data_IF_530056576960
#
_entry.id   IF_530056576960
#
_cell.length_a   1.000
_cell.length_b   1.000
_cell.length_c   1.000
_cell.angle_alpha   90.00
_cell.angle_beta   90.00
_cell.angle_gamma   90.00
#
_symmetry.space_group_name_H-M   'P 1'
#
loop_
_entity.id
_entity.type
_entity.pdbx_description
1 polymer ?
#
# COMPACT_ATOMS: atom_id res chain seq x y z
N UNK A 1 -21.52 -1.63 -12.99
CA UNK A 1 -20.72 -0.48 -12.40
C UNK A 1 -21.15 -0.28 -11.37
N UNK A 2 -20.83 -0.32 -10.36
CA UNK A 2 -21.03 0.03 -8.61
C UNK A 2 -20.13 0.72 -7.91
N UNK A 3 -20.50 2.16 -8.27
CA UNK A 3 -19.69 3.45 -7.74
C UNK A 3 -20.59 3.87 -6.21
N UNK A 4 -19.66 4.05 -5.92
CA UNK A 4 -19.76 4.72 -3.79
C UNK A 4 -18.74 6.09 -4.37
N UNK A 5 -19.69 7.71 -5.09
CA UNK A 5 -19.11 8.64 -4.66
C UNK A 5 -19.08 9.24 -3.36
N UNK A 6 -18.45 10.08 -3.08
CA UNK A 6 -18.49 10.93 -1.98
C UNK A 6 -17.64 11.85 -1.80
N UNK A 7 -18.85 12.56 -1.94
CA UNK A 7 -18.72 14.49 -1.91
C UNK A 7 -18.40 15.05 -0.25
N UNK A 8 -18.16 14.39 0.76
CA UNK A 8 -18.09 14.73 1.68
C UNK A 8 -17.41 13.70 2.88
N UNK A 9 -18.07 13.41 4.16
CA UNK A 9 -17.51 12.43 5.03
C UNK A 9 -17.74 11.28 5.29
N UNK A 10 -17.25 10.49 5.46
CA UNK A 10 -17.81 8.96 5.80
C UNK A 10 -16.94 9.33 7.36
N UNK A 11 -17.54 8.54 8.25
CA UNK A 11 -16.89 8.71 9.43
C UNK A 11 -17.23 6.92 10.25
N UNK A 12 -16.33 6.25 10.19
CA UNK A 12 -16.44 4.90 10.98
C UNK A 12 -15.89 4.88 12.53
N UNK A 13 -16.16 3.64 12.91
CA UNK A 13 -15.70 3.62 14.48
C UNK A 13 -14.18 2.66 14.13
N UNK A 14 -14.00 2.40 13.07
CA UNK A 14 -12.59 1.96 12.94
C UNK A 14 -12.79 0.36 12.91
N UNK A 15 -13.80 -0.09 13.11
CA UNK A 15 -14.25 -1.62 12.34
C UNK A 15 -15.17 -1.48 11.18
N UNK A 16 -15.78 -0.42 10.20
CA UNK A 16 -16.75 -0.51 9.26
C UNK A 16 -15.71 -0.97 8.02
N UNK A 17 -16.38 -1.32 7.19
CA UNK A 17 -15.50 -1.73 5.69
C UNK A 17 -16.53 -1.31 4.91
N UNK A 18 -15.86 -0.75 3.74
CA UNK A 18 -16.21 -1.16 2.36
C UNK A 18 -15.80 -2.17 1.47
N UNK A 19 -16.70 -3.48 0.79
CA UNK A 19 -15.91 -4.36 0.16
C UNK A 19 -16.21 -4.22 -1.40
N UNK A 20 -14.88 -3.82 -1.95
CA UNK A 20 -15.19 -3.59 -3.64
C UNK A 20 -15.24 -5.38 -4.14
N UNK A 21 -16.13 -5.30 -5.04
CA UNK A 21 -15.96 -6.42 -5.92
C UNK A 21 -15.73 -6.30 -7.54
N UNK A 22 -15.45 -6.90 -8.15
CA UNK A 22 -15.72 -6.71 -9.77
C UNK A 22 -16.25 -5.41 -10.21
N UNK A 23 -15.42 -4.48 -10.61
CA UNK A 23 -15.96 -2.86 -11.08
C UNK A 23 -16.42 -2.04 -10.72
N UNK A 24 -15.72 -2.11 -9.33
CA UNK A 24 -16.35 -1.75 -7.51
C UNK A 24 -15.43 -0.06 -7.61
N UNK A 25 -16.04 1.09 -8.30
CA UNK A 25 -15.34 2.30 -7.53
C UNK A 25 -15.61 3.18 -6.38
N UNK A 26 -14.34 3.97 -6.06
CA UNK A 26 -14.81 4.56 -4.98
C UNK A 26 -13.94 6.02 -5.03
N UNK A 27 -14.90 7.17 -5.55
CA UNK A 27 -14.21 8.37 -5.56
C UNK A 27 -14.64 9.53 -4.37
N UNK A 28 -14.06 10.51 -4.68
CA UNK A 28 -13.82 11.43 -3.71
C UNK A 28 -13.48 12.52 -4.04
N UNK A 29 -14.01 13.42 -5.36
CA UNK A 29 -13.69 14.28 -5.81
C UNK A 29 -14.05 15.51 -5.05
N UNK A 30 -14.18 16.47 -5.41
CA UNK A 30 -14.33 18.01 -4.55
C UNK A 30 -14.21 17.60 -2.75
N UNK A 31 -13.55 16.89 -2.49
CA UNK A 31 -12.95 17.21 -0.84
C UNK A 31 -13.76 15.86 -0.21
N UNK A 32 -13.93 15.12 -0.97
CA UNK A 32 -14.51 13.42 -0.19
C UNK A 32 -13.30 12.84 0.91
N UNK A 33 -13.72 12.38 1.71
CA UNK A 33 -12.96 11.71 3.06
C UNK A 33 -13.52 10.60 3.47
N UNK A 34 -12.34 9.93 4.14
CA UNK A 34 -12.87 8.70 5.28
C UNK A 34 -11.86 8.79 5.89
N UNK A 35 -12.70 8.76 7.47
CA UNK A 35 -11.76 8.45 8.48
C UNK A 35 -12.31 7.00 9.19
N UNK A 36 -11.60 6.29 9.56
CA UNK A 36 -11.57 5.19 10.33
C UNK A 36 -12.59 3.91 9.44
N UNK A 37 -12.51 3.76 8.15
CA UNK A 37 -13.33 3.09 7.84
C UNK A 37 -12.31 2.54 6.37
N UNK A 38 -12.23 1.50 6.14
CA UNK A 38 -11.03 0.17 5.30
C UNK A 38 -11.80 0.12 3.93
N UNK A 39 -11.21 0.41 2.55
CA UNK A 39 -11.62 0.28 1.72
C UNK A 39 -10.96 -1.51 1.16
N UNK A 40 -12.10 -2.80 1.54
CA UNK A 40 -11.69 -3.87 1.16
C UNK A 40 -11.86 -4.52 -0.17
N UNK A 41 -10.52 -4.35 -0.70
CA UNK A 41 -10.62 -5.19 -2.25
C UNK A 41 -10.34 -6.57 -2.44
N UNK A 42 -11.52 -7.00 -3.23
CA UNK A 42 -11.72 -8.42 -3.42
C UNK A 42 -11.64 -9.02 -4.95
N UNK A 43 -11.95 -7.99 -5.52
CA UNK A 43 -12.35 -7.61 -7.14
C UNK A 43 -11.29 -7.76 -8.22
N UNK A 44 -11.77 -7.57 -9.28
CA UNK A 44 -11.24 -6.98 -10.47
C UNK A 44 -11.50 -5.45 -10.66
N UNK A 45 -10.94 -4.63 -11.98
CA UNK A 45 -11.47 -3.47 -12.29
C UNK A 45 -11.68 -2.46 -11.28
N UNK A 46 -10.96 -2.36 -10.14
CA UNK A 46 -11.58 -1.71 -9.34
C UNK A 46 -10.89 -0.30 -9.09
N UNK A 47 -11.16 0.88 -9.13
CA UNK A 47 -10.98 2.21 -9.11
C UNK A 47 -11.12 2.68 -7.55
N UNK A 48 -10.04 3.29 -6.70
CA UNK A 48 -9.75 4.03 -5.60
C UNK A 48 -9.50 5.37 -6.05
N UNK A 49 -10.31 6.46 -6.13
CA UNK A 49 -9.46 7.90 -6.29
C UNK A 49 -10.10 9.25 -5.51
N UNK A 50 -8.83 9.77 -5.80
CA UNK A 50 -9.40 11.19 -5.12
C UNK A 50 -9.47 11.18 -3.79
N UNK A 51 -8.74 10.25 -2.86
CA UNK A 51 -10.03 11.05 -1.49
C UNK A 51 -9.05 11.32 -0.33
N UNK A 52 -9.32 11.38 0.71
CA UNK A 52 -8.58 12.06 2.30
C UNK A 52 -8.64 10.86 2.96
N UNK A 53 -7.64 10.03 3.12
CA UNK A 53 -8.00 8.97 4.35
C UNK A 53 -7.22 8.94 5.62
N UNK A 54 -7.47 8.75 6.96
CA UNK A 54 -7.50 9.11 7.81
C UNK A 54 -7.51 8.01 9.39
N UNK A 55 -7.00 8.29 10.14
CA UNK A 55 -7.27 6.84 11.19
C UNK A 55 -6.71 5.92 12.06
N UNK A 56 -6.64 5.79 13.27
CA UNK A 56 -5.55 4.84 13.85
C UNK A 56 -6.52 3.52 13.84
N UNK A 57 -8.28 3.74 14.43
CA UNK A 57 -9.08 2.31 14.03
C UNK A 57 -8.63 1.54 13.30
N UNK A 58 -8.61 0.88 11.87
CA UNK A 58 -8.32 0.45 11.17
C UNK A 58 -6.70 0.29 11.26
N UNK A 59 -6.11 -1.44 11.03
CA UNK A 59 -5.00 -1.66 10.67
C UNK A 59 -4.97 -1.30 9.28
N UNK A 60 -5.39 -0.75 8.13
CA UNK A 60 -5.09 0.03 7.09
C UNK A 60 -6.12 0.55 6.35
N UNK A 61 -5.94 1.75 6.02
CA UNK A 61 -6.88 2.24 4.70
C UNK A 61 -7.61 1.63 3.91
N UNK A 62 -6.76 1.08 3.02
CA UNK A 62 -6.78 -0.03 2.07
C UNK A 62 -6.53 -1.21 2.42
N UNK A 63 -7.16 -2.32 2.26
CA UNK A 63 -6.47 -3.92 1.96
C UNK A 63 -6.78 -4.18 1.05
N UNK A 64 -6.21 -5.26 0.56
CA UNK A 64 -6.35 -5.80 -0.65
C UNK A 64 -5.53 -7.28 -0.89
N UNK A 65 -6.33 -8.52 -1.32
CA UNK A 65 -6.27 -9.88 -1.34
C UNK A 65 -7.31 -10.56 -0.47
N UNK A 66 -7.12 -11.87 -0.42
CA UNK A 66 -8.24 -13.16 0.60
C UNK A 66 -7.86 -14.22 0.91
N UNK A 67 -8.51 -14.55 1.26
CA UNK A 67 -8.15 -16.32 1.38
C UNK A 67 -8.64 -16.89 0.38
N UNK A 68 -9.68 -17.10 -0.39
CA UNK A 68 -9.97 -17.27 -1.66
C UNK A 68 -8.84 -17.30 -2.95
N UNK A 69 -8.47 -18.50 -3.83
CA UNK A 69 -7.49 -18.54 -4.57
C UNK A 69 -8.45 -17.93 -6.20
N UNK A 70 -7.89 -16.64 -6.46
CA UNK A 70 -8.40 -15.99 -7.05
C UNK A 70 -7.22 -14.68 -8.24
N UNK A 71 -7.72 -14.78 -9.16
CA UNK A 71 -6.95 -13.50 -10.43
C UNK A 71 -8.19 -12.56 -10.47
N UNK A 72 -6.77 -11.29 -9.58
CA UNK A 72 -7.51 -10.04 -9.86
C UNK A 72 -6.78 -9.17 -10.77
N UNK A 73 -7.47 -8.05 -11.69
CA UNK A 73 -6.75 -7.63 -12.30
C UNK A 73 -7.20 -5.91 -12.75
N UNK A 74 -6.38 -5.20 -13.20
CA UNK A 74 -6.13 -3.71 -13.46
C UNK A 74 -7.24 -3.00 -12.19
N UNK A 75 -6.90 -2.96 -11.14
CA UNK A 75 -6.67 -2.62 -10.11
C UNK A 75 -5.99 -1.08 -9.98
N UNK A 76 -7.05 -0.04 -10.17
CA UNK A 76 -6.24 1.64 -10.29
C UNK A 76 -6.31 2.14 -8.99
N UNK A 77 -5.31 3.11 -8.06
CA UNK A 77 -5.39 3.66 -6.49
C UNK A 77 -4.43 5.08 -7.23
N UNK A 78 -5.56 5.98 -7.44
CA UNK A 78 -4.39 6.97 -7.55
C UNK A 78 -5.09 8.37 -6.89
N UNK A 79 -4.30 9.58 -6.88
CA UNK A 79 -4.75 10.54 -6.65
C UNK A 79 -5.39 10.77 -5.01
N UNK A 80 -4.47 10.05 -4.12
CA UNK A 80 -4.80 9.81 -2.68
C UNK A 80 -4.37 10.60 -1.77
N UNK A 81 -4.97 11.34 -0.27
CA UNK A 81 -3.92 11.64 0.35
C UNK A 81 -4.39 11.00 1.90
N UNK A 82 -3.13 10.35 2.24
CA UNK A 82 -3.42 9.20 3.26
C UNK A 82 -2.66 10.26 4.67
N UNK A 83 -3.02 10.05 5.72
CA UNK A 83 -2.51 10.91 6.79
C UNK A 83 -2.98 10.38 8.18
N UNK A 84 -2.13 10.06 8.83
CA UNK A 84 -2.56 10.43 10.01
C UNK A 84 -3.34 8.79 10.73
N UNK A 85 -2.76 7.92 10.12
CA UNK A 85 -2.93 6.24 9.96
C UNK A 85 -2.26 5.24 10.52
N UNK A 86 -2.64 4.16 10.36
CA UNK A 86 -1.59 3.31 10.48
C UNK A 86 -1.18 2.47 9.24
N UNK A 87 -1.59 1.86 8.57
CA UNK A 87 -1.15 1.60 6.99
C UNK A 87 -1.98 2.16 6.02
N UNK A 88 -1.79 3.07 5.35
CA UNK A 88 -2.22 3.29 3.81
C UNK A 88 -2.90 2.25 3.13
N UNK A 89 -1.86 1.62 2.44
CA UNK A 89 -2.09 0.76 2.00
C UNK A 89 -1.79 -0.75 2.28
N UNK A 90 -2.35 -1.82 2.15
CA UNK A 90 -1.55 -3.49 3.00
C UNK A 90 -2.33 -4.78 1.78
N UNK A 91 -1.36 -4.77 1.26
CA UNK A 91 -1.95 -5.89 0.27
C UNK A 91 -1.08 -7.43 0.70
N UNK A 92 -2.11 -8.35 1.02
CA UNK A 92 -1.70 -9.86 0.93
C UNK A 92 -2.14 -10.53 -0.05
N UNK A 93 -0.97 -11.31 -0.26
CA UNK A 93 -0.77 -11.58 -1.97
C UNK A 93 -0.89 -13.30 -1.56
N UNK A 94 -0.01 -14.31 -0.75
CA UNK A 94 -0.52 -15.21 -0.42
C UNK A 94 -0.90 -16.49 -1.39
N UNK A 95 -2.55 -15.84 -0.99
CA UNK A 95 -3.53 -16.85 -1.79
C UNK A 95 -3.85 -16.50 -3.25
N UNK A 96 -3.86 -15.00 -3.66
CA UNK A 96 -4.55 -14.52 -4.62
C UNK A 96 -3.57 -13.58 -5.83
N UNK A 97 -3.22 -13.91 -6.82
CA UNK A 97 -2.44 -12.90 -7.91
C UNK A 97 -3.53 -11.41 -8.25
N UNK A 98 -2.89 -10.65 -8.29
CA UNK A 98 -2.99 -9.14 -9.38
C UNK A 98 -2.38 -9.30 -10.49
N UNK A 99 -2.94 -8.57 -11.56
CA UNK A 99 -2.08 -8.49 -12.65
C UNK A 99 -2.73 -7.04 -12.95
N UNK A 100 -1.27 -6.12 -13.19
CA UNK A 100 -1.79 -4.37 -14.14
C UNK A 100 -2.64 -3.95 -12.11
N UNK A 101 -1.72 -3.97 -11.48
CA UNK A 101 -1.83 -2.25 -9.99
C UNK A 101 -1.35 -1.45 -10.75
N UNK A 102 -2.08 -0.33 -11.01
CA UNK A 102 -1.26 0.87 -10.68
C UNK A 102 -1.80 1.93 -9.59
N UNK A 103 -0.57 2.55 -8.59
CA UNK A 103 -0.79 3.12 -7.93
C UNK A 103 -0.19 4.38 -8.03
N UNK A 104 -0.72 5.49 -7.84
CA UNK A 104 0.06 6.50 -8.56
C UNK A 104 -0.53 8.05 -8.05
N UNK A 105 0.72 9.21 -7.85
CA UNK A 105 -0.04 10.76 -7.48
C UNK A 105 -0.89 10.28 -6.00
N UNK A 106 -0.01 9.71 -5.13
CA UNK A 106 -0.38 9.54 -4.09
C UNK A 106 0.03 10.34 -2.94
N UNK A 107 0.01 10.91 -2.00
CA UNK A 107 0.60 11.78 -0.73
C UNK A 107 0.19 10.68 0.63
N UNK A 108 1.36 10.62 0.83
CA UNK A 108 1.33 9.62 2.20
C UNK A 108 2.49 10.35 3.40
N UNK A 109 1.40 10.89 4.34
CA UNK A 109 2.49 11.19 5.64
C UNK A 109 1.81 11.11 7.05
N UNK A 110 2.52 11.16 7.59
CA UNK A 110 2.19 11.09 9.15
C UNK A 110 1.53 8.89 9.66
N UNK A 111 2.85 8.25 9.28
CA UNK A 111 1.72 7.16 9.43
C UNK A 111 2.54 6.09 10.36
N UNK A 112 2.07 5.51 11.16
CA UNK A 112 2.29 4.43 11.81
C UNK A 112 2.80 3.32 11.61
N UNK A 113 2.05 2.41 10.55
CA UNK A 113 2.37 1.33 9.67
C UNK A 113 3.24 2.15 8.33
N UNK A 114 2.92 1.19 7.35
CA UNK A 114 3.49 1.60 6.01
C UNK A 114 2.93 2.38 4.44
N UNK A 115 2.64 2.91 4.20
CA UNK A 115 2.49 3.98 2.90
C UNK A 115 2.04 2.92 2.33
N UNK A 116 2.84 1.68 1.32
CA UNK A 116 2.41 0.87 0.25
C UNK A 116 3.44 0.26 0.76
N UNK A 117 2.42 -1.46 1.65
CA UNK A 117 2.98 -2.81 1.75
C UNK A 117 2.41 -3.97 0.91
N UNK A 118 2.85 -4.42 -0.04
CA UNK A 118 3.20 -5.42 -1.01
C UNK A 118 3.32 -6.72 -1.12
N UNK A 119 3.22 -6.95 0.27
CA UNK A 119 3.19 -8.29 1.11
C UNK A 119 2.92 -10.08 0.56
N UNK A 120 3.79 -10.35 0.30
CA UNK A 120 4.38 -12.05 -0.64
C UNK A 120 3.15 -12.35 -1.30
N UNK A 121 4.01 -11.36 -2.51
CA UNK A 121 2.85 -11.15 -3.76
C UNK A 121 3.40 -12.00 -4.73
N UNK A 122 3.89 -13.37 -4.67
CA UNK A 122 4.67 -14.41 -5.65
C UNK A 122 3.99 -14.45 -6.82
N UNK A 123 2.69 -14.64 -7.05
CA UNK A 123 1.75 -14.41 -8.12
C UNK A 123 1.53 -13.08 -8.92
N UNK A 124 1.87 -12.02 -8.03
CA UNK A 124 1.44 -10.67 -8.73
C UNK A 124 2.40 -10.44 -9.55
N UNK A 125 1.89 -9.29 -10.89
CA UNK A 125 2.66 -8.85 -12.04
C UNK A 125 2.14 -7.71 -12.59
N UNK A 126 2.94 -6.51 -13.02
CA UNK A 126 3.04 -5.64 -13.87
C UNK A 126 2.19 -4.85 -12.53
N UNK A 127 3.50 -4.53 -12.15
CA UNK A 127 2.63 -3.72 -10.69
C UNK A 127 3.67 -2.11 -10.82
N UNK A 128 2.76 -1.22 -11.24
CA UNK A 128 3.15 0.21 -11.49
C UNK A 128 2.93 0.94 -9.78
N UNK A 129 4.01 1.56 -9.30
CA UNK A 129 3.64 1.86 -7.88
C UNK A 129 4.55 3.47 -8.41
N UNK A 130 4.24 4.61 -8.63
CA UNK A 130 4.66 6.53 -8.88
C UNK A 130 4.11 7.27 -8.84
N UNK A 131 4.79 8.74 -8.62
CA UNK A 131 4.65 9.87 -8.88
C UNK A 131 4.00 9.91 -7.07
N UNK A 132 4.72 9.79 -5.99
CA UNK A 132 4.54 10.08 -4.59
C UNK A 132 5.15 10.78 -4.23
N UNK A 133 4.51 11.13 -3.25
CA UNK A 133 5.25 12.01 -1.87
C UNK A 133 4.97 11.25 -0.17
N UNK A 134 6.06 10.79 -0.06
CA UNK A 134 5.87 9.78 1.33
C UNK A 134 6.52 10.97 2.47
N UNK A 135 5.93 10.95 3.81
CA UNK A 135 6.65 12.12 4.42
C UNK A 135 6.53 11.54 6.01
N UNK A 136 7.23 11.33 6.83
CA UNK A 136 7.27 10.89 8.81
C UNK A 136 6.40 9.99 8.66
N UNK A 137 6.77 8.43 8.59
CA UNK A 137 6.58 7.46 8.32
C UNK A 137 7.44 7.14 9.66
N UNK A 138 6.57 6.69 10.61
CA UNK A 138 7.66 6.47 11.69
C UNK A 138 6.69 6.03 12.86
N UNK A 139 7.03 4.29 13.28
CA UNK A 139 6.25 3.48 14.09
C UNK A 139 6.89 3.58 15.35
N UNK A 140 5.86 4.85 15.71
CA UNK A 140 6.54 4.84 17.68
C UNK A 140 5.48 3.48 18.45
N UNK A 141 3.99 3.37 17.51
CA UNK A 141 3.92 2.12 18.87
C UNK A 141 3.90 0.96 18.81
N UNK A 142 5.31 0.81 18.70
CA UNK A 142 6.23 -0.57 18.70
C UNK A 142 5.58 -2.11 18.14
N UNK A 143 5.21 -1.58 17.08
CA UNK A 143 4.91 -2.77 16.33
C UNK A 143 5.98 -3.16 15.31
N UNK A 144 6.49 -4.25 15.08
CA UNK A 144 7.04 -4.87 14.94
C UNK A 144 7.08 -5.22 12.64
N UNK A 145 8.01 -4.64 12.46
CA UNK A 145 8.25 -4.81 10.97
C UNK A 145 7.27 -3.61 10.03
N UNK A 146 7.21 -2.57 10.96
CA UNK A 146 6.39 -1.05 10.67
C UNK A 146 7.07 0.11 10.34
N UNK A 147 6.52 0.63 9.57
CA UNK A 147 6.97 2.17 9.11
C UNK A 147 7.78 2.25 8.09
N UNK A 148 7.29 1.43 6.51
CA UNK A 148 8.43 1.61 5.37
C UNK A 148 7.39 2.10 4.66
N UNK A 149 8.26 3.26 3.99
CA UNK A 149 7.66 3.83 2.91
C UNK A 149 6.85 3.36 1.78
N UNK A 150 7.46 1.56 1.01
CA UNK A 150 6.97 1.30 0.13
C UNK A 150 7.60 0.21 0.23
N UNK A 151 7.06 -0.92 0.67
CA UNK A 151 7.24 -2.32 0.69
C UNK A 151 7.02 -3.47 -0.36
N UNK A 152 7.78 -4.50 -1.01
CA UNK A 152 7.45 -5.34 -1.50
C UNK A 152 8.01 -6.43 -1.39
N UNK A 153 7.23 -7.50 -0.90
CA UNK A 153 7.89 -8.92 -0.64
C UNK A 153 7.28 -10.07 -1.28
N UNK A 154 8.11 -11.02 -1.80
CA UNK A 154 8.02 -12.27 -2.02
C UNK A 154 7.89 -12.91 -0.88
N UNK A 155 8.23 -14.69 -0.79
CA UNK A 155 7.66 -15.64 -0.08
C UNK A 155 9.26 -15.45 0.75
N UNK A 156 9.28 -17.20 1.78
CA UNK A 156 10.24 -17.26 2.32
C UNK A 156 12.50 -16.57 1.73
N UNK A 157 12.89 -16.55 2.16
CA UNK A 157 14.34 -16.78 1.81
C UNK A 157 14.46 -17.89 1.24
N UNK A 158 15.49 -18.30 -0.25
CA UNK A 158 15.89 -19.02 -0.49
C UNK A 158 17.28 -19.02 -1.34
N UNK A 159 18.10 -19.58 -1.26
CA UNK A 159 19.70 -19.45 -1.26
C UNK A 159 19.67 -19.89 -2.77
N UNK A 160 18.44 -20.50 -3.50
CA UNK A 160 18.35 -21.03 -4.66
C UNK A 160 17.63 -19.74 -5.96
N UNK A 161 17.30 -18.54 -5.25
CA UNK A 161 16.63 -17.96 -5.94
C UNK A 161 15.37 -18.30 -6.72
N UNK A 162 14.89 -18.89 -6.04
CA UNK A 162 13.62 -19.71 -6.37
C UNK A 162 12.41 -18.57 -7.77
N UNK A 163 12.19 -18.68 -8.71
CA UNK A 163 11.48 -17.66 -9.35
C UNK A 163 10.03 -17.52 -8.66
N UNK A 164 9.49 -18.78 -8.60
CA UNK A 164 8.06 -18.82 -7.60
C UNK A 164 8.15 -18.54 -6.31
N UNK A 165 9.16 -18.01 -5.78
CA UNK A 165 9.05 -17.19 -4.18
C UNK A 165 9.54 -15.68 -4.52
N UNK A 166 9.69 -15.30 -5.95
CA UNK A 166 9.93 -13.84 -5.42
C UNK A 166 8.94 -12.64 -6.40
N UNK A 167 8.55 -12.00 -5.31
CA UNK A 167 7.67 -10.72 -6.13
C UNK A 167 8.43 -10.39 -7.34
N UNK A 168 7.76 -10.17 -8.36
CA UNK A 168 8.49 -9.21 -9.63
C UNK A 168 7.37 -8.65 -10.95
N UNK A 169 8.01 -8.32 -12.18
CA UNK A 169 7.56 -7.71 -13.18
C UNK A 169 6.80 -6.01 -12.09
N UNK A 170 7.50 -5.65 -11.51
CA UNK A 170 7.54 -4.07 -10.83
C UNK A 170 8.31 -2.93 -11.13
N UNK A 171 7.69 -2.05 -11.67
CA UNK A 171 8.06 -0.87 -11.63
C UNK A 171 7.94 0.11 -9.99
N UNK A 172 9.22 0.63 -9.51
CA UNK A 172 8.77 2.11 -8.51
C UNK A 172 9.72 3.41 -8.66
N UNK A 173 8.65 4.52 -9.36
CA UNK A 173 9.33 5.30 -10.37
C UNK A 173 8.88 6.70 -9.26
N UNK A 174 9.61 7.98 -9.58
CA UNK A 174 9.58 8.97 -9.08
C UNK A 174 9.11 9.47 -7.92
N UNK A 175 9.72 8.90 -6.65
CA UNK A 175 9.32 8.87 -5.38
C UNK A 175 10.18 10.00 -5.11
N UNK A 176 9.27 10.38 -3.79
CA UNK A 176 9.94 11.86 -3.35
C UNK A 176 9.69 11.39 -1.69
N UNK A 177 10.67 10.97 -1.00
CA UNK A 177 10.36 10.41 0.60
C UNK A 177 11.41 11.27 1.35
N UNK A 178 10.50 11.62 2.51
CA UNK A 178 11.35 12.07 3.70
C UNK A 178 10.63 11.85 5.09
N UNK A 179 11.88 11.39 6.32
CA UNK A 179 11.50 11.55 7.55
C UNK A 179 11.25 10.15 7.36
N UNK A 180 11.46 9.37 7.46
CA UNK A 180 11.43 7.87 7.43
C UNK A 180 12.46 6.79 7.74
N UNK A 181 12.27 5.44 7.90
CA UNK A 181 13.84 4.47 8.16
C UNK A 181 14.58 3.74 7.18
N UNK A 182 13.43 3.39 6.28
CA UNK A 182 13.03 2.41 5.05
C UNK A 182 12.27 3.16 3.98
N UNK A 183 12.77 4.05 3.42
CA UNK A 183 12.10 4.70 2.22
C UNK A 183 11.33 3.86 0.74
N UNK A 184 12.18 2.47 0.70
CA UNK A 184 11.68 1.86 -0.59
C UNK A 184 12.59 0.45 -0.10
N UNK A 185 12.02 -0.94 0.29
CA UNK A 185 11.89 -2.14 0.79
C UNK A 185 11.90 -2.81 -0.27
N UNK A 186 12.61 -3.96 -0.54
CA UNK A 186 12.26 -5.00 -1.16
C UNK A 186 12.52 -5.93 -0.72
N UNK A 187 12.52 -7.50 -0.55
CA UNK A 187 12.67 -8.68 -0.12
C UNK A 187 11.90 -9.80 -1.32
N UNK A 188 13.36 -10.55 -1.93
CA UNK A 188 13.00 -11.86 -2.19
C UNK A 188 12.18 -11.25 -3.32
N UNK A 189 12.95 -10.18 -4.99
CA UNK A 189 12.80 -9.38 -5.71
C UNK A 189 13.52 -9.56 -6.85
N UNK A 190 12.41 -9.76 -8.24
CA UNK A 190 13.23 -10.18 -9.39
C UNK A 190 12.60 -9.22 -10.28
N UNK A 191 13.39 -9.25 -11.26
CA UNK A 191 12.38 -8.54 -12.63
C UNK A 191 11.73 -7.12 -12.26
N UNK A 192 12.50 -6.08 -11.85
CA UNK A 192 11.70 -5.21 -11.35
C UNK A 192 12.49 -3.89 -11.52
N UNK A 193 11.69 -2.44 -11.66
CA UNK A 193 12.79 -1.19 -12.06
C UNK A 193 12.83 -0.19 -10.46
N UNK A 194 13.57 -0.15 -10.26
CA UNK A 194 13.73 1.40 -8.89
C UNK A 194 14.39 2.51 -9.99
N UNK A 195 13.34 3.62 -9.99
CA UNK A 195 14.37 4.77 -10.63
C UNK A 195 13.65 6.19 -10.28
N UNK A 196 14.49 7.06 -10.41
CA UNK A 196 14.07 8.71 -10.26
C UNK A 196 13.54 8.55 -8.54
N UNK A 197 14.36 8.43 -7.77
CA UNK A 197 14.11 8.30 -6.27
C UNK A 197 14.56 9.60 -5.63
N UNK A 198 13.70 10.41 -5.01
CA UNK A 198 14.26 11.63 -4.40
C UNK A 198 13.97 11.22 -2.45
N UNK A 199 15.93 11.41 -1.92
CA UNK A 199 15.02 10.60 -0.71
C UNK A 199 16.08 11.66 0.45
N UNK A 200 14.98 12.03 1.46
CA UNK A 200 15.68 13.34 2.65
C UNK A 200 15.58 12.86 4.06
N UNK A 201 16.07 13.21 5.02
CA UNK A 201 16.28 12.25 6.49
C UNK A 201 15.77 10.43 6.46
N UNK A 202 16.65 10.08 5.69
CA UNK A 202 16.56 8.57 5.92
C UNK A 202 17.19 7.97 6.71
N UNK A 203 17.02 8.20 8.44
CA UNK A 203 17.47 7.33 9.31
C UNK A 203 16.96 6.36 10.44
N UNK A 204 17.85 5.79 11.36
CA UNK A 204 17.52 4.92 11.85
C UNK A 204 16.97 5.61 13.19
N UNK A 205 16.58 6.87 13.55
CA UNK A 205 15.98 7.72 14.62
C UNK A 205 14.39 7.29 14.25
N UNK A 206 13.89 6.95 12.71
CA UNK A 206 12.53 6.50 12.39
C UNK A 206 12.45 4.83 13.06
N UNK A 207 11.12 4.60 13.15
CA UNK A 207 10.54 3.29 13.93
C UNK A 207 11.96 2.48 14.33
N UNK A 208 12.22 3.34 15.24
CA UNK A 208 13.64 2.69 16.48
C UNK A 208 13.08 1.31 16.86
N UNK A 209 12.14 1.23 17.18
CA UNK A 209 11.56 0.08 18.20
C UNK A 209 10.55 -1.01 17.10
N UNK A 210 10.88 -0.83 15.80
CA UNK A 210 9.93 -1.71 15.18
C UNK A 210 10.71 -2.85 14.72
N UNK A 211 12.08 -3.17 14.69
CA UNK A 211 12.99 -3.77 14.17
C UNK A 211 13.11 -4.26 12.70
N UNK A 212 12.57 -3.12 12.09
CA UNK A 212 12.83 -3.23 10.52
C UNK A 212 14.23 -3.74 9.70
N UNK A 213 15.39 -3.37 11.06
CA UNK A 213 16.80 -3.98 10.10
C UNK A 213 16.96 -5.30 9.87
N UNK A 214 15.93 -6.23 10.45
CA UNK A 214 15.94 -7.74 9.89
C UNK A 214 14.93 -8.25 9.21
N UNK A 215 14.00 -7.29 8.51
CA UNK A 215 13.29 -7.98 7.33
C UNK A 215 13.54 -8.02 5.98
#
# INVERSE_FOLDING_TARGET
DKTLHILGSLRGNGRGRFVLQDGSQVTGEEGGSMHNITLDVRGSDCTIKGLAMSGFGPVTQIYIGGKNKRVMRNLTIDNLTVSHANYAILRQGFHNQIIGANITNCKFSDLQGDAIEWNVAINDSDILISDHVIERINCTNGKINWGIGIGLAGSTYDNNYPEDQAVKNFVVVNITGSDCRQLIHVENGKHFVIRNIKARNITPDFSKKAGIDNA
#
